data_IF_273952446681
#
_entry.id   IF_273952446681
#
_cell.length_a   1.000
_cell.length_b   1.000
_cell.length_c   1.000
_cell.angle_alpha   90.00
_cell.angle_beta   90.00
_cell.angle_gamma   90.00
#
_symmetry.space_group_name_H-M   'P 1'
#
loop_
_entity.id
_entity.type
_entity.pdbx_description
1 polymer ?
#
# COMPACT_ATOMS: atom_id res chain seq x y z
N UNK A 1 0.40 40.28 21.80
CA UNK A 1 1.12 40.61 21.12
C UNK A 1 0.93 40.39 19.66
N UNK A 2 1.45 41.42 18.81
CA UNK A 2 1.36 40.90 16.92
C UNK A 2 2.20 40.03 17.21
N UNK A 3 1.76 38.44 16.11
CA UNK A 3 2.87 37.50 16.03
C UNK A 3 3.70 37.71 14.64
N UNK A 4 2.79 38.48 13.67
CA UNK A 4 2.89 38.73 12.29
C UNK A 4 3.90 39.83 12.13
N UNK A 5 4.99 40.38 11.15
CA UNK A 5 4.85 41.39 10.81
C UNK A 5 3.60 42.27 9.76
N UNK A 6 3.24 43.70 10.24
CA UNK A 6 1.96 44.44 9.72
C UNK A 6 2.17 44.40 8.60
N UNK A 7 3.19 44.53 7.49
CA UNK A 7 3.63 44.32 6.12
C UNK A 7 2.72 42.67 5.61
N UNK A 8 2.76 41.58 6.23
CA UNK A 8 2.42 40.57 5.80
C UNK A 8 0.36 40.65 6.38
N UNK A 9 0.40 41.26 6.74
CA UNK A 9 -0.76 41.34 7.49
C UNK A 9 -1.71 41.80 6.09
N UNK A 10 -3.33 40.91 6.03
CA UNK A 10 -3.87 41.19 5.02
C UNK A 10 -4.72 42.96 5.31
N UNK A 11 -4.89 43.35 4.45
CA UNK A 11 -5.45 44.70 4.61
C UNK A 11 -6.92 44.85 4.58
N UNK A 12 -7.41 44.32 4.23
CA UNK A 12 -9.32 43.90 4.35
C UNK A 12 -9.81 42.19 4.47
N UNK A 13 -10.57 42.76 5.18
CA UNK A 13 -11.58 41.34 5.41
C UNK A 13 -11.43 40.37 3.95
N UNK A 14 -11.45 38.85 3.08
CA UNK A 14 -11.59 38.31 2.81
C UNK A 14 -12.82 38.55 2.09
N UNK A 15 -13.61 38.65 1.02
CA UNK A 15 -14.46 38.60 0.45
C UNK A 15 -15.75 37.51 0.53
N UNK A 16 -15.82 36.79 1.44
CA UNK A 16 -16.68 35.78 1.53
C UNK A 16 -17.72 36.02 1.79
N UNK A 17 -18.72 35.26 1.59
CA UNK A 17 -20.56 35.39 1.13
C UNK A 17 -21.05 35.23 2.97
N UNK A 18 -21.60 36.61 3.30
CA UNK A 18 -22.12 35.97 4.33
C UNK A 18 -23.64 35.16 4.38
N UNK A 19 -23.69 34.20 4.78
CA UNK A 19 -24.55 33.01 4.89
C UNK A 19 -25.14 32.07 6.28
N UNK A 20 -26.59 31.94 6.07
CA UNK A 20 -27.05 31.45 6.77
C UNK A 20 -26.16 29.87 6.88
N UNK A 21 -25.87 29.27 8.16
CA UNK A 21 -25.81 28.07 8.26
C UNK A 21 -26.50 27.22 7.53
N UNK A 22 -27.88 26.95 7.78
CA UNK A 22 -29.34 26.37 6.79
C UNK A 22 -28.46 26.74 5.08
N UNK A 23 -28.02 28.08 4.61
CA UNK A 23 -27.10 28.12 3.22
C UNK A 23 -26.60 27.48 2.97
N UNK A 24 -25.28 27.25 3.88
CA UNK A 24 -24.32 26.42 3.69
C UNK A 24 -23.98 25.45 3.31
N UNK A 25 -25.19 24.75 4.65
CA UNK A 25 -25.48 23.49 4.17
C UNK A 25 -26.44 22.53 2.94
N UNK A 26 -26.94 23.69 2.85
CA UNK A 26 -27.72 23.22 1.62
C UNK A 26 -27.04 23.31 0.43
N UNK A 27 -26.20 24.29 0.22
CA UNK A 27 -25.00 24.33 -0.90
C UNK A 27 -24.10 23.17 -1.03
N UNK A 28 -23.62 23.13 0.21
CA UNK A 28 -22.51 21.97 -0.22
C UNK A 28 -23.12 20.58 -0.17
N UNK A 29 -24.33 20.29 0.77
CA UNK A 29 -25.26 18.79 0.31
C UNK A 29 -25.69 18.84 -1.25
N UNK A 30 -26.01 19.90 -2.03
CA UNK A 30 -26.45 20.13 -2.99
C UNK A 30 -25.31 19.65 -4.28
N UNK A 31 -23.83 20.24 -4.07
CA UNK A 31 -22.69 20.00 -4.47
C UNK A 31 -22.16 18.54 -4.18
N UNK A 32 -22.38 18.00 -3.54
CA UNK A 32 -22.23 16.41 -3.37
C UNK A 32 -22.86 15.67 -4.18
N UNK A 33 -23.87 16.13 -4.03
CA UNK A 33 -25.33 15.49 -5.12
C UNK A 33 -24.47 15.34 -6.70
N UNK A 34 -23.89 16.13 -7.16
CA UNK A 34 -23.14 16.43 -8.27
C UNK A 34 -22.41 15.70 -8.61
N UNK A 35 -21.67 14.59 -8.06
CA UNK A 35 -20.21 13.65 -7.57
C UNK A 35 -21.06 12.03 -6.99
N UNK A 36 -20.19 11.03 -7.62
CA UNK A 36 -20.48 10.02 -6.76
C UNK A 36 -20.39 9.60 -5.49
N UNK A 37 -21.67 9.11 -4.56
CA UNK A 37 -21.00 8.57 -3.58
C UNK A 37 -21.58 7.54 -2.84
N UNK A 38 -20.28 6.43 -2.17
CA UNK A 38 -20.98 5.10 -1.51
C UNK A 38 -22.01 5.36 -0.89
N UNK A 39 -22.87 6.00 -0.22
CA UNK A 39 -23.87 6.46 0.38
C UNK A 39 -24.76 6.77 -0.24
N UNK A 40 -24.93 6.99 -1.76
CA UNK A 40 -26.10 7.01 -2.24
C UNK A 40 -25.97 5.99 -3.59
N UNK A 41 -25.24 5.94 -4.12
CA UNK A 41 -24.67 5.09 -5.53
C UNK A 41 -23.62 4.07 -5.48
N UNK A 42 -23.80 2.71 -6.63
CA UNK A 42 -22.53 2.04 -6.83
C UNK A 42 -21.77 3.21 -7.14
N UNK A 43 -20.27 3.30 -6.40
CA UNK A 43 -19.23 4.03 -6.64
C UNK A 43 -18.60 3.23 -7.25
N UNK A 44 -18.07 3.77 -8.49
CA UNK A 44 -16.92 3.46 -9.83
C UNK A 44 -15.62 3.40 -9.43
N UNK A 45 -14.68 2.45 -9.76
CA UNK A 45 -13.01 2.25 -9.66
C UNK A 45 -12.53 3.49 -9.54
N UNK A 46 -11.80 4.30 -8.67
CA UNK A 46 -11.08 4.93 -9.05
C UNK A 46 -9.65 4.45 -8.61
N UNK A 47 -8.68 4.93 -7.71
CA UNK A 47 -7.77 4.35 -7.35
C UNK A 47 -7.39 3.17 -6.47
N UNK A 48 -9.13 2.81 -5.91
CA UNK A 48 -9.46 1.77 -5.20
C UNK A 48 -10.78 1.47 -5.12
N UNK A 49 -11.01 0.39 -5.06
CA UNK A 49 -12.32 -0.07 -4.93
C UNK A 49 -13.08 0.48 -3.55
N UNK A 50 -14.17 1.15 -4.17
CA UNK A 50 -14.84 2.12 -3.26
C UNK A 50 -15.64 0.64 -2.37
N UNK A 51 -15.62 0.60 -1.07
CA UNK A 51 -16.74 0.07 -0.31
C UNK A 51 -17.55 0.69 0.85
N UNK A 52 -19.00 0.51 1.16
CA UNK A 52 -19.45 0.88 1.97
C UNK A 52 -18.58 0.39 3.25
N UNK A 53 -18.66 1.62 4.18
CA UNK A 53 -18.12 1.44 5.91
C UNK A 53 -18.91 1.87 6.27
N UNK A 54 -19.23 0.74 7.40
CA UNK A 54 -20.54 1.00 8.11
C UNK A 54 -20.08 1.58 9.30
N UNK A 55 -21.30 3.04 9.35
CA UNK A 55 -21.05 4.22 9.89
C UNK A 55 -20.63 4.04 11.22
N UNK A 56 -20.34 2.74 11.98
CA UNK A 56 -20.13 2.63 13.16
C UNK A 56 -18.66 3.19 13.25
N UNK A 57 -17.71 2.38 12.39
CA UNK A 57 -16.25 2.39 12.51
C UNK A 57 -15.59 3.48 12.44
N UNK A 58 -16.70 4.80 12.21
CA UNK A 58 -16.20 5.70 11.93
C UNK A 58 -16.26 6.71 13.57
N UNK A 59 -17.08 6.10 14.48
CA UNK A 59 -17.62 6.33 15.84
C UNK A 59 -16.75 5.66 16.39
N UNK A 60 -16.41 4.04 15.97
CA UNK A 60 -15.03 4.16 16.84
C UNK A 60 -14.04 4.56 16.95
N UNK A 61 -13.75 4.86 15.60
CA UNK A 61 -11.92 5.15 15.32
C UNK A 61 -12.04 6.67 16.23
N UNK A 62 -12.98 7.34 16.12
CA UNK A 62 -13.46 8.86 16.63
C UNK A 62 -13.26 8.68 18.31
N UNK A 63 -13.02 7.62 18.77
CA UNK A 63 -13.11 7.27 20.36
C UNK A 63 -11.73 7.68 20.81
N UNK A 64 -11.82 8.57 22.06
CA UNK A 64 -10.84 9.14 22.67
C UNK A 64 -9.89 8.59 23.12
N UNK A 65 -10.03 7.25 23.32
CA UNK A 65 -8.41 6.30 23.55
C UNK A 65 -7.68 6.12 21.89
N UNK A 66 -8.54 6.00 21.21
CA UNK A 66 -7.58 6.06 19.62
C UNK A 66 -7.32 7.47 19.20
N UNK A 67 -8.16 8.21 19.09
CA UNK A 67 -7.98 9.49 18.45
C UNK A 67 -7.37 10.63 19.04
N UNK A 68 -6.97 10.59 20.65
CA UNK A 68 -6.79 11.54 21.11
C UNK A 68 -5.33 11.15 21.57
N UNK A 69 -4.67 9.81 21.41
CA UNK A 69 -3.36 9.05 22.08
C UNK A 69 -2.31 9.70 21.83
N UNK A 70 -1.20 10.54 21.91
CA UNK A 70 -0.59 10.50 21.78
C UNK A 70 0.48 10.16 20.79
N UNK A 71 1.17 10.05 19.81
CA UNK A 71 1.96 8.98 19.15
C UNK A 71 3.11 8.20 19.80
N UNK A 72 3.44 9.14 20.71
CA UNK A 72 4.52 8.43 21.39
C UNK A 72 4.63 7.82 22.95
N UNK A 73 3.23 7.47 23.35
CA UNK A 73 2.72 7.20 24.33
C UNK A 73 3.10 5.90 24.55
N UNK A 74 3.09 4.84 23.71
CA UNK A 74 3.55 3.44 23.76
C UNK A 74 4.97 3.48 24.13
N UNK A 75 6.03 4.68 23.77
CA UNK A 75 7.27 4.48 24.44
C UNK A 75 7.57 5.21 25.55
N UNK A 76 6.96 5.79 25.86
CA UNK A 76 7.02 6.31 27.34
C UNK A 76 5.97 5.62 28.28
N UNK A 77 4.96 5.04 27.97
CA UNK A 77 3.89 4.43 29.15
C UNK A 77 3.36 3.45 28.40
N UNK A 78 3.88 1.59 28.37
CA UNK A 78 2.90 0.97 27.61
C UNK A 78 1.50 0.46 27.97
N UNK A 79 1.59 0.74 29.59
CA UNK A 79 -0.21 0.17 30.06
C UNK A 79 -0.45 1.24 29.52
N UNK A 80 -0.52 2.31 29.25
CA UNK A 80 -1.80 3.53 29.11
C UNK A 80 -2.03 3.61 27.63
N UNK A 81 -1.10 2.52 26.47
CA UNK A 81 -1.14 2.19 25.28
C UNK A 81 -2.11 0.68 24.75
N UNK A 82 -2.48 -0.21 26.02
CA UNK A 82 -2.19 -1.09 26.04
C UNK A 82 -3.38 -1.65 24.54
N UNK A 83 -4.56 -0.83 24.62
CA UNK A 83 -6.13 -1.18 23.94
C UNK A 83 -5.10 -0.68 22.21
N UNK A 84 -4.59 0.34 22.26
CA UNK A 84 -3.92 0.85 20.23
C UNK A 84 -3.27 -0.80 20.40
N UNK A 85 -2.12 -1.23 21.03
CA UNK A 85 -1.06 -1.89 20.78
C UNK A 85 -1.74 -3.11 20.57
N UNK A 86 -2.60 -3.74 21.43
CA UNK A 86 -3.71 -5.14 21.19
C UNK A 86 -4.63 -5.01 20.00
N UNK A 87 -4.71 -3.80 19.30
CA UNK A 87 -5.69 -3.53 18.07
C UNK A 87 -4.07 -3.93 16.81
N UNK A 88 -3.33 -3.52 16.99
CA UNK A 88 -1.96 -3.66 15.93
C UNK A 88 -1.71 -5.39 16.12
N UNK A 89 -1.29 -5.74 17.30
CA UNK A 89 -1.27 -7.42 17.65
C UNK A 89 -1.90 -7.98 16.70
N UNK A 90 -3.51 -7.33 17.07
CA UNK A 90 -4.14 -8.55 16.65
C UNK A 90 -4.63 -8.49 15.00
N UNK A 91 -4.22 -6.78 14.68
CA UNK A 91 -4.47 -6.36 12.98
C UNK A 91 -3.26 -7.59 12.02
N UNK A 92 -2.44 -7.50 12.97
CA UNK A 92 -1.02 -8.17 12.60
C UNK A 92 -1.40 -10.25 12.30
N UNK A 93 -2.12 -9.90 13.32
CA UNK A 93 -2.11 -11.82 13.29
C UNK A 93 -3.10 -12.34 12.41
N UNK A 94 -4.36 -11.40 12.05
CA UNK A 94 -5.01 -11.42 10.63
C UNK A 94 -4.26 -11.69 9.50
N UNK A 95 -4.06 -10.26 9.24
CA UNK A 95 -3.51 -9.86 8.55
C UNK A 95 -2.39 -11.28 7.62
N UNK A 96 -1.11 -11.75 8.71
CA UNK A 96 -0.41 -12.98 8.43
C UNK A 96 -1.59 -14.09 8.33
N UNK A 97 -3.01 -14.38 8.75
CA UNK A 97 -3.93 -15.74 8.48
C UNK A 97 -4.28 -15.67 6.97
N UNK A 98 -4.56 -14.04 6.72
CA UNK A 98 -5.29 -13.94 5.28
C UNK A 98 -4.24 -14.21 4.52
N UNK A 99 -2.77 -13.64 4.63
CA UNK A 99 -2.11 -13.64 3.24
C UNK A 99 -1.27 -14.91 3.35
N UNK A 100 -0.90 -15.91 4.78
CA UNK A 100 0.08 -16.89 4.49
C UNK A 100 1.39 -15.98 5.21
N UNK A 101 1.73 -14.79 5.34
CA UNK A 101 2.90 -14.47 5.69
C UNK A 101 3.16 -14.56 7.47
N UNK A 102 4.30 -14.33 7.60
CA UNK A 102 4.91 -14.56 9.10
C UNK A 102 4.22 -13.11 9.67
N UNK A 103 4.84 -11.97 9.68
CA UNK A 103 4.89 -10.95 10.11
C UNK A 103 4.41 -9.69 9.57
N UNK A 104 3.78 -8.85 9.79
CA UNK A 104 3.61 -7.50 8.99
C UNK A 104 4.09 -5.97 9.99
N UNK A 105 4.04 -5.06 9.54
CA UNK A 105 4.67 -4.07 10.16
C UNK A 105 3.64 -3.04 9.52
N UNK A 106 3.07 -2.24 10.56
CA UNK A 106 2.05 -0.75 10.06
C UNK A 106 3.02 0.50 10.52
N UNK A 107 4.60 0.32 10.53
CA UNK A 107 4.93 1.70 10.29
C UNK A 107 4.88 2.32 8.61
N UNK A 108 4.48 2.17 8.12
CA UNK A 108 4.81 2.53 6.71
C UNK A 108 3.78 3.61 6.94
N UNK A 109 3.27 5.04 6.65
CA UNK A 109 2.28 5.79 6.66
C UNK A 109 1.54 5.47 5.04
N UNK A 110 1.70 4.86 4.03
CA UNK A 110 1.53 5.21 2.56
C UNK A 110 2.12 4.02 1.96
N UNK A 111 1.29 3.26 0.64
CA UNK A 111 1.29 2.65 -0.02
C UNK A 111 2.50 2.47 -0.97
N UNK A 112 3.08 3.55 -1.15
CA UNK A 112 4.60 4.31 -1.80
C UNK A 112 5.71 4.17 -0.53
N UNK A 113 5.33 4.21 0.72
CA UNK A 113 5.65 3.97 1.53
C UNK A 113 6.59 2.49 2.34
N UNK A 114 5.37 1.33 1.88
CA UNK A 114 5.19 0.20 2.17
C UNK A 114 5.80 -0.80 1.14
N UNK A 115 5.61 -0.06 -0.33
CA UNK A 115 6.74 -0.53 -1.69
C UNK A 115 8.11 -0.22 -0.99
N UNK A 116 8.66 0.95 -0.68
CA UNK A 116 9.59 1.22 0.20
C UNK A 116 10.55 0.13 0.58
N UNK A 117 10.05 -0.03 1.41
CA UNK A 117 9.89 -1.00 2.83
C UNK A 117 10.24 -2.16 2.35
N UNK A 118 9.06 -3.10 1.46
CA UNK A 118 9.16 -3.95 0.84
C UNK A 118 10.59 -4.19 0.36
N UNK A 119 10.70 -3.42 -0.73
CA UNK A 119 12.29 -3.39 -1.41
C UNK A 119 13.38 -3.23 -0.75
N UNK A 120 13.57 -2.59 0.49
CA UNK A 120 14.37 -1.99 1.28
C UNK A 120 14.69 -3.62 2.29
N UNK A 121 13.67 -4.45 2.80
CA UNK A 121 13.64 -5.62 3.45
C UNK A 121 14.11 -6.82 2.49
N UNK A 122 14.16 -6.47 0.84
CA UNK A 122 14.91 -7.55 0.24
C UNK A 122 16.36 -7.06 0.24
N UNK A 123 16.70 -5.46 -0.08
CA UNK A 123 17.65 -5.34 -0.26
C UNK A 123 18.70 -6.29 1.48
N UNK A 124 18.14 -5.83 2.74
CA UNK A 124 18.80 -6.08 3.84
C UNK A 124 19.17 -7.26 4.12
N UNK A 125 18.22 -8.16 3.72
CA UNK A 125 18.29 -9.80 3.44
C UNK A 125 19.60 -10.59 2.40
N UNK A 126 19.19 -10.04 1.29
CA UNK A 126 20.92 -9.82 0.16
C UNK A 126 21.80 -9.51 1.51
N UNK A 127 22.32 -8.34 2.27
CA UNK A 127 23.34 -8.12 2.67
C UNK A 127 23.05 -8.64 3.81
N UNK A 128 22.96 -8.91 4.56
CA UNK A 128 22.93 -9.83 5.71
C UNK A 128 22.94 -11.48 5.25
N UNK A 129 23.16 -11.69 4.11
CA UNK A 129 23.66 -12.69 3.11
C UNK A 129 25.30 -12.67 2.77
N UNK A 130 25.99 -11.26 3.14
CA UNK A 130 27.25 -10.90 1.83
C UNK A 130 26.66 -10.86 0.86
N UNK A 131 25.82 -10.75 -0.29
CA UNK A 131 25.66 -10.85 -1.44
C UNK A 131 25.35 -9.13 -1.65
N UNK A 132 26.06 -8.49 -2.61
CA UNK A 132 25.43 -7.28 -3.24
C UNK A 132 24.86 -7.80 -4.28
N UNK A 133 23.46 -7.59 -4.66
CA UNK A 133 22.27 -7.81 -5.44
C UNK A 133 21.85 -6.13 -5.70
N UNK A 134 22.12 -6.18 -7.12
CA UNK A 134 22.09 -4.56 -7.61
C UNK A 134 20.87 -4.56 -8.85
N UNK A 135 20.15 -6.02 -9.25
CA UNK A 135 18.72 -5.52 -10.13
C UNK A 135 17.88 -6.04 -9.72
N UNK A 136 16.77 -5.41 -9.67
CA UNK A 136 15.28 -5.77 -9.28
C UNK A 136 14.47 -6.04 -11.17
N UNK A 137 14.08 -7.26 -11.04
CA UNK A 137 13.19 -7.41 -11.50
C UNK A 137 11.86 -7.25 -11.83
N UNK A 138 11.05 -6.10 -12.46
CA UNK A 138 10.02 -5.55 -13.03
C UNK A 138 9.22 -6.34 -14.20
N UNK A 139 7.96 -6.56 -13.92
CA UNK A 139 7.21 -6.67 -15.34
C UNK A 139 6.71 -5.50 -16.24
N UNK A 140 6.76 -5.68 -17.53
CA UNK A 140 6.27 -4.35 -18.27
C UNK A 140 4.67 -4.10 -17.60
N UNK A 141 4.06 -4.64 -17.36
CA UNK A 141 2.52 -4.74 -16.56
C UNK A 141 2.74 -4.20 -15.02
N UNK A 142 3.30 -3.98 -14.67
CA UNK A 142 3.57 -3.23 -13.38
C UNK A 142 3.63 -1.73 -13.22
N UNK A 143 2.71 -1.53 -11.97
CA UNK A 143 2.91 -0.24 -11.77
C UNK A 143 3.40 0.82 -11.88
N UNK A 144 3.53 2.00 -11.95
CA UNK A 144 5.07 2.86 -12.38
C UNK A 144 5.35 3.36 -11.03
N UNK A 145 4.73 3.26 -10.11
CA UNK A 145 5.63 3.33 -8.69
C UNK A 145 6.69 1.72 -8.35
N UNK A 146 6.44 0.82 -8.97
CA UNK A 146 7.08 -0.03 -8.63
C UNK A 146 8.51 0.10 -8.86
N UNK A 147 9.19 0.25 -10.11
CA UNK A 147 10.58 0.61 -10.72
C UNK A 147 10.60 1.80 -9.85
N UNK A 148 9.93 2.91 -9.34
CA UNK A 148 10.56 4.30 -8.69
C UNK A 148 10.85 3.34 -7.10
N UNK A 149 10.23 3.08 -6.47
CA UNK A 149 10.42 2.43 -5.26
C UNK A 149 11.82 1.79 -5.53
N UNK A 150 11.74 0.76 -6.26
CA UNK A 150 12.98 -0.25 -6.35
C UNK A 150 14.60 0.76 -6.67
N UNK A 151 14.74 2.10 -7.78
CA UNK A 151 15.36 2.99 -8.09
C UNK A 151 15.67 3.95 -6.72
N UNK A 152 14.72 3.97 -5.91
CA UNK A 152 14.74 5.02 -4.63
C UNK A 152 15.68 3.75 -3.79
N UNK A 153 15.09 2.52 -3.94
CA UNK A 153 16.55 1.59 -3.19
C UNK A 153 17.32 1.22 -3.17
N UNK A 154 17.36 1.93 -4.45
CA UNK A 154 19.80 1.47 -5.24
C UNK A 154 19.28 0.86 -5.93
N UNK A 155 18.17 0.13 -6.78
CA UNK A 155 18.64 -0.95 -7.43
C UNK A 155 18.35 -0.04 -8.88
N UNK A 156 19.09 -1.48 -9.63
CA UNK A 156 18.54 -1.00 -11.16
C UNK A 156 17.50 -1.83 -11.91
N UNK A 157 16.52 -1.38 -12.24
CA UNK A 157 15.83 -1.87 -13.34
C UNK A 157 16.32 -2.75 -14.30
N UNK A 158 15.46 -3.79 -14.47
CA UNK A 158 15.31 -4.49 -15.70
C UNK A 158 14.29 -5.12 -15.81
N UNK A 159 13.68 -4.62 -16.96
CA UNK A 159 12.47 -4.85 -17.41
C UNK A 159 11.84 -6.72 -17.63
N UNK A 160 11.20 -7.47 -17.50
CA UNK A 160 10.78 -8.31 -17.90
C UNK A 160 9.15 -8.27 -18.99
N UNK A 161 9.60 -8.48 -20.21
CA UNK A 161 8.56 -7.99 -21.16
C UNK A 161 7.67 -9.27 -20.63
N UNK A 162 6.21 -8.85 -21.12
CA UNK A 162 4.88 -9.98 -20.85
C UNK A 162 4.48 -10.49 -22.12
N UNK A 163 4.03 -11.68 -22.55
CA UNK A 163 3.33 -12.65 -23.73
C UNK A 163 1.53 -12.98 -22.98
N UNK A 164 1.24 -12.01 -24.25
CA UNK A 164 -0.14 -12.26 -23.46
C UNK A 164 -0.71 -11.87 -22.48
N UNK A 165 0.22 -10.59 -21.98
CA UNK A 165 -0.43 -9.75 -20.75
C UNK A 165 -0.02 -10.69 -19.22
N UNK A 166 0.93 -11.54 -19.37
CA UNK A 166 1.71 -12.11 -18.21
C UNK A 166 3.27 -12.08 -18.54
N UNK A 167 3.61 -12.13 -17.62
CA UNK A 167 5.40 -12.48 -17.71
C UNK A 167 5.58 -13.48 -18.67
N UNK A 168 6.60 -13.33 -18.99
CA UNK A 168 7.15 -13.99 -20.07
C UNK A 168 8.26 -15.17 -19.53
N UNK A 169 7.86 -16.14 -18.79
CA UNK A 169 8.87 -17.01 -18.42
C UNK A 169 10.30 -17.70 -19.29
N UNK A 170 10.26 -17.72 -20.54
CA UNK A 170 11.45 -17.67 -21.16
C UNK A 170 12.31 -16.41 -21.16
N UNK A 171 11.55 -15.02 -21.44
CA UNK A 171 12.34 -14.22 -21.03
C UNK A 171 12.68 -13.76 -19.26
N UNK A 172 11.65 -13.66 -18.53
CA UNK A 172 12.24 -14.23 -17.00
C UNK A 172 13.73 -15.28 -16.93
N UNK A 173 13.91 -16.44 -17.42
CA UNK A 173 14.71 -17.30 -17.44
C UNK A 173 16.40 -16.18 -18.14
N UNK A 174 15.78 -15.57 -19.45
CA UNK A 174 16.70 -14.96 -19.93
C UNK A 174 17.51 -13.62 -19.33
N UNK A 175 16.47 -13.06 -18.49
CA UNK A 175 17.09 -12.03 -17.73
C UNK A 175 17.94 -12.51 -16.43
N UNK A 176 17.42 -13.69 -15.20
CA UNK A 176 18.53 -13.99 -14.70
C UNK A 176 19.47 -14.94 -14.91
N UNK A 177 19.99 -15.18 -16.39
CA UNK A 177 21.05 -15.76 -17.11
C UNK A 177 21.87 -15.10 -17.12
N UNK A 178 21.24 -13.86 -17.98
CA UNK A 178 21.86 -12.60 -18.24
C UNK A 178 22.67 -11.44 -17.08
N UNK A 179 22.06 -11.41 -15.94
CA UNK A 179 22.79 -11.27 -14.56
C UNK A 179 23.04 -12.27 -13.40
N UNK A 180 23.51 -13.19 -13.73
CA UNK A 180 24.18 -14.25 -12.81
C UNK A 180 24.24 -13.20 -11.28
N UNK A 181 23.71 -14.16 -10.20
CA UNK A 181 24.22 -13.32 -9.03
C UNK A 181 23.98 -11.94 -8.65
N UNK A 182 23.27 -11.79 -9.61
CA UNK A 182 22.79 -10.01 -9.30
C UNK A 182 21.52 -9.62 -9.24
N UNK A 183 20.77 -10.22 -9.24
CA UNK A 183 19.39 -10.23 -9.27
C UNK A 183 19.07 -10.00 -7.86
N UNK A 184 18.05 -9.38 -7.33
CA UNK A 184 17.53 -9.22 -5.56
C UNK A 184 16.34 -9.85 -5.92
N UNK A 185 15.74 -9.34 -7.12
CA UNK A 185 14.10 -10.01 -6.68
C UNK A 185 13.41 -9.79 -8.00
N UNK A 186 11.79 -10.24 -8.23
CA UNK A 186 10.88 -9.80 -9.10
C UNK A 186 9.68 -9.33 -8.38
N UNK A 187 9.76 -8.07 -8.05
CA UNK A 187 8.42 -6.77 -7.88
C UNK A 187 7.20 -7.43 -9.24
N UNK A 188 6.21 -8.13 -8.60
CA UNK A 188 5.05 -7.96 -8.96
C UNK A 188 3.56 -7.98 -8.82
N UNK A 189 2.81 -7.38 -9.16
CA UNK A 189 1.22 -7.65 -9.23
C UNK A 189 0.39 -8.83 -9.58
N UNK A 190 -0.32 -8.97 -8.80
CA UNK A 190 -1.31 -10.30 -8.70
C UNK A 190 -2.57 -10.36 -8.37
N UNK A 191 -4.30 -10.52 -9.11
CA UNK A 191 -3.76 -10.08 -10.74
C UNK A 191 -3.21 -8.82 -10.81
N UNK A 192 -2.52 -8.91 -12.16
CA UNK A 192 -2.08 -7.59 -12.73
C UNK A 192 -2.87 -6.40 -13.03
N UNK A 193 -2.12 -5.49 -13.80
CA UNK A 193 -2.99 -4.15 -13.76
C UNK A 193 -3.82 -4.36 -14.87
N UNK A 194 -3.38 -5.26 -16.02
CA UNK A 194 -4.85 -5.74 -17.13
C UNK A 194 -6.06 -7.00 -16.38
N UNK A 195 -6.11 -7.05 -15.40
CA UNK A 195 -6.83 -8.02 -14.48
C UNK A 195 -6.59 -9.10 -14.90
N UNK A 196 -5.39 -9.82 -15.25
CA UNK A 196 -4.60 -10.99 -15.58
C UNK A 196 -4.21 -12.43 -14.03
N UNK A 197 -4.73 -12.96 -13.77
CA UNK A 197 -4.32 -13.61 -12.77
C UNK A 197 -3.00 -14.43 -13.79
N UNK A 198 -1.58 -14.64 -12.92
CA UNK A 198 -0.13 -14.77 -13.33
C UNK A 198 -0.57 -15.93 -12.92
N UNK A 199 -0.70 -17.39 -14.47
CA UNK A 199 -0.77 -18.20 -14.59
C UNK A 199 0.96 -19.23 -14.64
N UNK A 200 1.65 -18.16 -14.60
CA UNK A 200 3.06 -18.74 -14.32
C UNK A 200 3.60 -18.79 -13.35
N UNK A 201 2.99 -18.34 -12.15
CA UNK A 201 3.34 -18.51 -11.16
C UNK A 201 4.34 -19.22 -10.16
N UNK A 202 4.21 -20.82 -10.20
CA UNK A 202 4.68 -21.63 -10.02
C UNK A 202 5.87 -21.76 -10.65
N UNK A 203 6.17 -21.31 -12.04
CA UNK A 203 7.32 -21.60 -12.84
C UNK A 203 8.06 -20.24 -12.44
N UNK A 204 7.81 -19.10 -12.29
CA UNK A 204 7.82 -17.57 -11.55
C UNK A 204 9.17 -18.12 -10.15
N UNK A 205 8.19 -18.87 -9.42
CA UNK A 205 8.92 -19.14 -8.35
C UNK A 205 10.02 -20.01 -8.49
N UNK A 206 10.16 -20.90 -9.05
CA UNK A 206 10.99 -22.19 -9.34
C UNK A 206 12.20 -21.31 -10.27
N UNK A 207 12.62 -20.09 -11.00
CA UNK A 207 13.20 -19.77 -11.47
C UNK A 207 14.05 -19.05 -10.58
N UNK A 208 12.67 -18.42 -9.80
CA UNK A 208 13.95 -17.34 -8.88
C UNK A 208 14.80 -17.82 -7.69
N UNK A 209 14.38 -18.99 -7.26
CA UNK A 209 14.35 -19.67 -6.27
C UNK A 209 16.09 -20.40 -6.26
N UNK A 210 16.38 -21.12 -7.58
CA UNK A 210 17.28 -21.59 -7.88
C UNK A 210 18.69 -20.58 -7.76
N UNK A 211 18.51 -19.27 -7.56
CA UNK A 211 19.04 -18.35 -7.09
C UNK A 211 19.18 -17.70 -5.80
N UNK A 212 18.17 -17.74 -5.50
CA UNK A 212 17.51 -17.40 -3.96
C UNK A 212 17.29 -16.19 -4.19
N UNK A 213 17.13 -15.58 -4.87
CA UNK A 213 15.95 -14.38 -5.42
C UNK A 213 14.78 -14.03 -5.05
N UNK A 214 14.61 -13.03 -4.68
CA UNK A 214 13.18 -12.52 -3.52
C UNK A 214 11.95 -12.73 -4.59
N UNK A 215 10.87 -13.23 -4.36
CA UNK A 215 9.47 -12.38 -4.83
C UNK A 215 8.57 -11.67 -4.10
N UNK A 216 8.32 -10.81 -4.80
CA UNK A 216 7.77 -9.16 -3.87
C UNK A 216 6.16 -9.44 -4.55
N UNK A 217 5.12 -9.46 -3.91
CA UNK A 217 3.67 -9.09 -4.29
C UNK A 217 3.20 -7.43 -3.83
N UNK A 218 3.05 -7.18 -5.30
CA UNK A 218 2.29 -5.64 -4.76
C UNK A 218 0.41 -5.93 -4.67
N UNK A 219 0.51 -5.96 -3.58
CA UNK A 219 -0.53 -5.76 -2.71
C UNK A 219 -1.28 -4.65 -2.53
N UNK A 220 -1.32 -3.56 -3.38
CA UNK A 220 -1.88 -2.58 -3.00
C UNK A 220 -3.33 -2.33 -3.43
N UNK A 221 -3.69 -3.26 -4.11
CA UNK A 221 -5.38 -4.12 -4.28
C UNK A 221 -5.32 -5.53 -4.36
N UNK A 222 -5.38 -6.01 -3.17
CA UNK A 222 -5.55 -7.06 -2.84
C UNK A 222 -7.18 -7.95 -3.12
N UNK A 223 -7.87 -7.11 -3.03
CA UNK A 223 -9.41 -7.58 -2.93
C UNK A 223 -10.00 -8.55 -3.77
N UNK A 224 -9.25 -8.91 -5.04
CA UNK A 224 -9.74 -9.63 -6.36
C UNK A 224 -9.37 -11.11 -5.89
N UNK A 225 -8.31 -11.32 -4.96
CA UNK A 225 -7.65 -12.90 -4.06
C UNK A 225 -7.97 -12.92 -2.65
N UNK A 226 -8.42 -11.57 -2.05
CA UNK A 226 -8.31 -11.92 -0.35
C UNK A 226 -9.46 -13.21 -0.38
N UNK A 227 -9.16 -13.96 0.60
CA UNK A 227 -10.14 -15.18 1.05
C UNK A 227 -10.09 -15.99 -0.29
N UNK A 228 -9.46 -15.95 -0.95
CA UNK A 228 -9.08 -17.02 -2.27
C UNK A 228 -7.52 -17.82 -2.75
N UNK A 229 -6.78 -17.07 -2.44
CA UNK A 229 -5.11 -17.27 -2.64
C UNK A 229 -4.65 -16.97 -0.95
N UNK A 230 -4.01 -17.04 -0.48
CA UNK A 230 -2.63 -16.74 0.73
C UNK A 230 -1.62 -17.05 -0.54
N UNK A 231 -0.94 -15.54 -0.21
CA UNK A 231 0.22 -15.37 -1.16
C UNK A 231 1.29 -15.95 -0.53
N UNK A 232 1.35 -15.73 0.60
CA UNK A 232 2.78 -16.61 1.37
C UNK A 232 2.90 -17.82 0.84
N UNK A 233 1.64 -18.99 0.78
CA UNK A 233 1.35 -20.01 0.41
C UNK A 233 1.84 -20.41 -1.01
N UNK A 234 2.30 -19.54 -2.19
CA UNK A 234 2.18 -19.62 -3.47
C UNK A 234 2.89 -19.44 -3.95
N UNK A 235 4.35 -18.45 -2.65
CA UNK A 235 5.67 -18.52 -2.86
C UNK A 235 6.05 -16.62 -2.62
N UNK A 236 5.27 -16.01 -2.27
CA UNK A 236 5.81 -14.76 -2.47
C UNK A 236 6.40 -14.20 -1.16
N UNK A 237 7.66 -14.13 -1.05
CA UNK A 237 8.60 -13.61 0.46
C UNK A 237 8.13 -12.41 0.56
N UNK A 238 7.81 -10.86 0.16
CA UNK A 238 7.53 -10.06 0.98
C UNK A 238 6.24 -9.17 0.01
N UNK A 239 5.29 -8.76 1.25
CA UNK A 239 4.43 -8.67 0.64
C UNK A 239 4.30 -6.58 0.92
N UNK A 240 3.70 -6.13 0.10
CA UNK A 240 3.29 -4.69 0.73
C UNK A 240 1.40 -4.65 0.62
N UNK A 241 0.60 -4.11 1.58
CA UNK A 241 -0.46 -3.95 1.68
C UNK A 241 -1.66 -2.50 1.45
N UNK A 242 -2.21 -1.94 1.09
CA UNK A 242 -2.96 -0.86 1.29
C UNK A 242 -4.12 -1.39 1.99
N UNK A 243 -4.39 -0.95 3.25
CA UNK A 243 -5.36 -1.45 3.88
C UNK A 243 -7.10 -0.64 3.48
N UNK A 244 -6.28 0.47 3.24
CA UNK A 244 -7.40 1.84 3.21
C UNK A 244 -7.67 1.15 1.59
N UNK A 245 -7.57 0.44 0.79
CA UNK A 245 -7.93 -0.16 -0.28
C UNK A 245 -8.80 -1.30 -0.10
N UNK A 246 -7.90 -2.38 0.69
CA UNK A 246 -8.38 -3.47 0.12
C UNK A 246 -9.37 -3.98 1.59
N UNK A 247 -9.29 -3.11 2.93
CA UNK A 247 -10.66 -3.58 3.79
C UNK A 247 -11.64 -2.56 4.01
N UNK A 248 -11.04 -1.40 4.16
CA UNK A 248 -11.82 0.11 4.59
C UNK A 248 -10.91 1.66 4.29
N UNK A 249 -12.26 2.08 3.22
CA UNK A 249 -11.09 3.62 2.75
C UNK A 249 -11.85 4.39 3.77
N UNK A 250 -10.72 4.94 4.70
CA UNK A 250 -11.44 5.78 5.55
C UNK A 250 -11.54 7.50 4.70
N UNK A 251 -13.11 7.87 5.13
CA UNK A 251 -13.67 9.27 4.43
C UNK A 251 -13.28 10.10 4.79
N UNK A 252 -11.54 10.87 4.80
CA UNK A 252 -11.77 11.67 5.43
C UNK A 252 -10.42 11.96 6.39
N UNK A 253 -9.17 11.38 6.19
CA UNK A 253 -8.36 11.66 6.79
C UNK A 253 -7.11 10.04 6.59
N UNK A 254 -6.60 10.04 5.18
CA UNK A 254 -5.72 9.45 4.29
C UNK A 254 -6.22 7.90 4.41
N UNK A 255 -4.86 7.14 4.57
CA UNK A 255 -5.15 5.86 4.43
C UNK A 255 -4.05 5.14 4.28
#
# INVERSE_FOLDING_TARGET
>A
AQMLPEALLRKSAPRLPQCSELDVVRHFTNLSKLNYSVDANFYPLGSCTMKYNPKFTEYVAALPGFARMHPLLAQLSGELAQGALQCLYDAERWLCEVTGMKAFTFQPMAGANGEYTGVKLIAAYHKAKGRNRTKMLIPDSAHGTNPASAVLAGFEIVNVPSRDGMVDPAALEEAMAKYPDQVAGLMMTNPNTLGLLELHLPRIVEVLRREDALLYYDGANMNAILGKMRVGDVGFDVVHLNVHKTLGTPHGGGG
#
